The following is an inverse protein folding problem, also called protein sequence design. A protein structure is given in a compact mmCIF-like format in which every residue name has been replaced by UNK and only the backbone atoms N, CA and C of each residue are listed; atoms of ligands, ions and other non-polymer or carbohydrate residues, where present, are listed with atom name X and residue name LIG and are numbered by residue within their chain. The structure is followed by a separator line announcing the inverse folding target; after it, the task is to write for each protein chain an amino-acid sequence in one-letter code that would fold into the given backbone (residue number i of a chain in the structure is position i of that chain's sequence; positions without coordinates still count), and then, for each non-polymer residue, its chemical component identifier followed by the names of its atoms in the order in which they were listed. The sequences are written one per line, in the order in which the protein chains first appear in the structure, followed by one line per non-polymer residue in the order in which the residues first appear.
data_IF_913215915654
#
_entry.id   IF_913215915654
#
_cell.length_a   1.000
_cell.length_b   1.000
_cell.length_c   1.000
_cell.angle_alpha   90.00
_cell.angle_beta   90.00
_cell.angle_gamma   90.00
#
_symmetry.space_group_name_H-M   'P 1'
#
loop_
_entity.id
_entity.type
_entity.pdbx_description
1 polymer ?
#
# COMPACT_ATOMS: atom_id res chain seq x y z
N UNK A 1 7.50 21.26 24.77
CA UNK A 1 7.74 19.59 24.89
C UNK A 1 6.61 19.49 25.47
N UNK A 2 5.04 18.77 24.35
CA UNK A 2 3.99 18.07 24.22
C UNK A 2 4.50 16.53 24.82
N UNK A 3 3.90 16.09 26.03
CA UNK A 3 3.86 14.87 26.28
C UNK A 3 3.61 14.16 24.90
N UNK A 4 4.82 12.78 24.81
CA UNK A 4 3.83 11.94 24.01
C UNK A 4 2.80 11.30 25.25
N UNK A 5 1.52 11.70 24.59
CA UNK A 5 0.51 10.45 25.33
C UNK A 5 0.75 9.05 24.96
N UNK A 6 0.55 8.41 25.40
CA UNK A 6 0.68 6.94 25.27
C UNK A 6 0.48 6.39 23.54
N UNK A 7 1.38 6.20 22.56
CA UNK A 7 1.48 5.57 21.52
C UNK A 7 0.91 4.48 21.62
N UNK A 8 -0.15 4.09 21.12
CA UNK A 8 -0.84 2.34 20.88
C UNK A 8 0.15 1.50 19.58
N UNK A 9 0.69 0.94 20.56
CA UNK A 9 1.82 -0.17 19.61
C UNK A 9 1.07 -1.42 18.90
N UNK A 10 1.36 -1.16 17.49
CA UNK A 10 0.71 -2.32 17.33
C UNK A 10 1.33 -3.86 16.94
N UNK A 11 0.95 -4.37 17.08
CA UNK A 11 1.59 -6.20 16.90
C UNK A 11 1.53 -6.34 15.45
N UNK A 12 2.46 -7.74 15.33
CA UNK A 12 2.80 -7.96 13.99
C UNK A 12 1.16 -8.54 13.07
N UNK A 13 0.53 -9.06 13.77
CA UNK A 13 -0.76 -9.37 13.15
C UNK A 13 -1.48 -8.35 12.48
N UNK A 14 -1.60 -6.66 13.41
CA UNK A 14 -2.19 -5.96 13.08
C UNK A 14 -1.86 -5.44 11.64
N UNK A 15 -0.56 -5.19 11.42
CA UNK A 15 0.42 -4.67 10.37
C UNK A 15 0.09 -6.11 9.04
N UNK A 16 0.06 -7.57 9.59
CA UNK A 16 -0.32 -8.73 8.52
C UNK A 16 -2.04 -8.44 8.15
N UNK A 17 -2.27 -8.41 8.95
CA UNK A 17 -3.86 -8.15 8.44
C UNK A 17 -4.49 -6.78 7.34
N UNK A 18 -3.46 -5.89 7.87
CA UNK A 18 -3.74 -4.80 7.52
C UNK A 18 -3.38 -5.08 5.94
N UNK A 19 -2.11 -5.35 5.61
CA UNK A 19 -1.75 -5.81 4.09
C UNK A 19 -2.70 -6.62 3.54
N UNK A 20 -2.93 -7.72 3.87
CA UNK A 20 -4.02 -8.49 3.22
C UNK A 20 -5.13 -7.81 2.93
N UNK A 21 -5.73 -6.99 3.46
CA UNK A 21 -7.51 -6.71 3.51
C UNK A 21 -6.77 -5.37 2.16
N UNK A 22 -5.56 -4.30 2.30
CA UNK A 22 -5.27 -3.81 0.84
C UNK A 22 -5.15 -4.27 -0.65
N UNK A 23 -3.96 -5.68 -0.11
CA UNK A 23 -3.43 -6.84 -1.58
C UNK A 23 -5.23 -7.00 -2.17
N UNK A 24 -5.48 -7.46 -1.05
CA UNK A 24 -7.29 -8.18 -1.61
C UNK A 24 -8.26 -7.26 -2.24
N UNK A 25 -8.50 -5.76 -1.55
CA UNK A 25 -9.03 -5.18 -2.06
C UNK A 25 -8.53 -4.38 -3.22
N UNK A 26 -7.04 -4.07 -3.84
CA UNK A 26 -6.50 -3.76 -5.07
C UNK A 26 -7.29 -4.35 -6.04
N UNK A 27 -6.93 -6.17 -5.44
CA UNK A 27 -6.73 -7.84 -6.77
C UNK A 27 -8.22 -7.53 -7.32
N UNK A 28 -8.99 -6.99 -6.16
CA UNK A 28 -11.16 -7.32 -6.36
C UNK A 28 -10.93 -5.95 -7.18
N UNK A 29 -10.59 -5.08 -7.02
CA UNK A 29 -10.52 -4.15 -8.01
C UNK A 29 -10.16 -4.09 -8.76
N UNK A 30 -9.68 -4.74 -9.33
CA UNK A 30 -9.17 -5.13 -11.02
C UNK A 30 -9.94 -6.77 -11.53
N UNK A 31 -10.68 -7.23 -10.53
CA UNK A 31 -10.93 -8.62 -11.23
C UNK A 31 -10.13 -9.29 -11.28
N UNK A 32 -9.29 -9.49 -9.87
CA UNK A 32 -8.29 -10.74 -10.12
C UNK A 32 -8.49 -11.25 -8.12
N UNK A 33 -8.20 -12.23 -8.33
CA UNK A 33 -8.44 -13.44 -7.24
C UNK A 33 -7.33 -13.80 -7.13
N UNK A 34 -7.07 -13.76 -5.52
CA UNK A 34 -5.57 -14.32 -4.87
C UNK A 34 -6.50 -14.84 -3.45
N UNK A 35 -6.12 -16.35 -3.15
CA UNK A 35 -5.96 -17.15 -1.76
C UNK A 35 -5.20 -16.90 -1.25
N UNK A 36 -5.27 -15.64 -0.03
CA UNK A 36 -4.29 -15.80 0.59
C UNK A 36 -3.41 -17.29 1.69
N UNK A 37 -2.19 -16.97 1.99
CA UNK A 37 -2.36 -18.55 2.58
C UNK A 37 -2.57 -18.51 4.17
N UNK A 38 -2.40 -17.80 4.58
CA UNK A 38 -3.55 -17.49 6.29
C UNK A 38 -5.13 -17.06 5.81
N UNK A 39 -5.96 -17.49 6.10
CA UNK A 39 -7.48 -16.76 6.40
C UNK A 39 -7.26 -15.58 7.25
N UNK A 40 -8.06 -14.73 6.87
CA UNK A 40 -8.00 -13.05 7.21
C UNK A 40 -9.01 -13.59 8.68
N UNK A 41 -10.00 -14.51 8.71
CA UNK A 41 -10.79 -14.54 9.76
C UNK A 41 -9.85 -15.49 10.90
N UNK A 42 -8.68 -15.87 10.94
CA UNK A 42 -7.69 -16.77 11.57
C UNK A 42 -6.56 -14.88 12.08
N UNK A 43 -6.40 -14.40 11.43
CA UNK A 43 -5.36 -13.42 11.48
C UNK A 43 -6.65 -12.20 12.41
N UNK A 44 -8.05 -12.15 12.18
CA UNK A 44 -9.01 -11.01 12.94
C UNK A 44 -9.16 -11.79 14.79
N UNK A 45 -8.32 -12.48 14.92
CA UNK A 45 -8.76 -13.39 16.24
C UNK A 45 -7.69 -12.64 16.98
N UNK A 46 -6.43 -12.24 16.19
CA UNK A 46 -5.16 -11.91 16.87
C UNK A 46 -5.14 -10.51 16.50
N UNK A 47 -5.81 -9.70 15.57
CA UNK A 47 -5.99 -8.13 15.42
C UNK A 47 -7.14 -7.64 16.62
N UNK A 48 -6.61 -6.56 17.08
CA UNK A 48 -7.46 -6.05 17.97
C UNK A 48 -8.15 -4.49 17.38
N UNK A 49 -7.85 -4.50 15.79
CA UNK A 49 -7.63 -3.35 15.52
C UNK A 49 -8.37 -3.54 13.69
N UNK A 50 -9.24 -2.86 13.32
CA UNK A 50 -9.32 -2.66 12.30
C UNK A 50 -8.83 -1.43 11.13
N UNK A 51 -7.80 -2.17 10.64
CA UNK A 51 -7.06 -0.46 10.02
C UNK A 51 -7.48 0.06 8.50
N UNK A 52 -8.13 -0.98 8.01
CA UNK A 52 -8.47 -0.99 6.42
C UNK A 52 -9.63 -0.56 6.28
N UNK A 53 -9.77 0.77 5.44
CA UNK A 53 -10.88 1.42 5.22
C UNK A 53 -11.29 1.93 3.75
N UNK A 54 -12.14 2.06 3.25
CA UNK A 54 -12.32 1.70 1.50
C UNK A 54 -12.01 2.11 1.10
N UNK A 55 -11.36 3.83 1.72
CA UNK A 55 -10.83 5.16 1.12
C UNK A 55 -9.52 4.65 1.30
N UNK A 56 -8.90 3.97 2.08
CA UNK A 56 -7.80 3.37 1.48
C UNK A 56 -7.38 2.71 0.06
N UNK A 57 -8.23 1.49 0.46
CA UNK A 57 -8.52 0.97 -0.94
C UNK A 57 -8.01 1.44 -2.15
N UNK A 58 -9.34 2.26 -1.77
CA UNK A 58 -9.60 3.25 -3.31
C UNK A 58 -8.74 4.16 -3.61
N UNK A 59 -7.49 4.90 -2.52
CA UNK A 59 -6.47 5.19 -2.74
C UNK A 59 -5.29 4.60 -3.96
N UNK A 60 -4.73 3.20 -3.19
CA UNK A 60 -4.53 2.16 -3.31
C UNK A 60 -4.11 1.59 -4.96
N UNK A 61 -5.74 1.63 -4.88
CA UNK A 61 -6.13 1.37 -6.42
C UNK A 61 -5.93 2.05 -7.47
N UNK A 62 -5.91 3.87 -6.90
CA UNK A 62 -6.22 4.63 -8.35
C UNK A 62 -4.59 4.89 -9.14
N UNK A 63 -5.31 4.96 -10.59
CA UNK A 63 -4.28 4.61 -11.61
C UNK A 63 -2.99 5.91 -11.13
N UNK A 64 -3.61 7.21 -11.10
CA UNK A 64 -2.22 7.95 -10.84
C UNK A 64 -1.54 7.68 -9.72
N UNK A 65 -1.81 7.20 -8.73
CA UNK A 65 -0.56 6.40 -7.56
C UNK A 65 -0.17 5.53 -7.80
N UNK A 66 -0.32 4.55 -8.53
CA UNK A 66 -0.24 3.18 -9.28
C UNK A 66 1.21 3.79 -10.58
N UNK A 67 0.78 4.81 -11.53
CA UNK A 67 1.93 5.00 -11.79
C UNK A 67 3.00 5.88 -11.00
N UNK A 68 2.79 6.84 -9.76
CA UNK A 68 3.77 7.32 -9.08
C UNK A 68 4.21 6.34 -8.05
N UNK A 69 3.67 5.26 -7.86
CA UNK A 69 4.27 4.57 -7.07
C UNK A 69 5.88 3.97 -7.88
N UNK A 70 4.99 3.30 -9.13
CA UNK A 70 5.88 2.50 -9.90
C UNK A 70 7.48 3.82 -10.36
N UNK A 71 7.22 4.98 -10.82
CA UNK A 71 7.83 6.22 -10.72
C UNK A 71 8.93 5.99 -9.69
N UNK A 72 8.60 6.11 -8.57
CA UNK A 72 9.30 5.77 -7.17
C UNK A 72 10.42 4.43 -6.87
N UNK A 73 9.50 3.18 -7.50
CA UNK A 73 10.12 2.11 -7.63
C UNK A 73 11.25 1.68 -8.70
N UNK A 74 11.22 2.66 -9.94
CA UNK A 74 11.88 3.20 -11.02
C UNK A 74 13.05 3.81 -10.64
N UNK A 75 13.33 4.86 -9.79
CA UNK A 75 14.03 5.52 -9.15
C UNK A 75 15.03 4.70 -8.55
N UNK A 76 14.77 3.66 -7.72
CA UNK A 76 15.28 2.67 -6.97
C UNK A 76 16.15 1.97 -8.01
N UNK A 77 16.02 1.43 -9.33
CA UNK A 77 15.97 0.64 -10.33
C UNK A 77 15.02 -0.54 -10.29
N UNK A 78 14.90 -0.45 -9.52
CA UNK A 78 13.33 -1.64 -9.53
C UNK A 78 12.32 -1.88 -11.01
N UNK A 79 12.87 -3.23 -11.66
CA UNK A 79 12.04 -3.20 -12.60
C UNK A 79 11.03 -4.38 -11.76
N UNK A 80 9.74 -4.35 -12.22
CA UNK A 80 8.59 -5.74 -11.89
C UNK A 80 9.05 -6.84 -13.08
N UNK A 81 9.35 -6.39 -14.35
CA UNK A 81 9.29 -7.81 -15.86
C UNK A 81 10.53 -8.65 -14.67
N UNK A 82 11.49 -7.92 -15.00
CA UNK A 82 12.71 -8.31 -14.96
C UNK A 82 12.81 -9.42 -13.42
N UNK A 83 12.13 -9.22 -11.91
CA UNK A 83 12.18 -9.56 -11.04
C UNK A 83 10.85 -10.73 -11.34
N UNK A 84 9.74 -10.64 -11.81
CA UNK A 84 8.96 -12.03 -11.98
C UNK A 84 9.30 -12.81 -13.09
N UNK A 85 10.67 -12.21 -13.69
CA UNK A 85 11.22 -13.74 -14.52
C UNK A 85 12.32 -14.54 -13.14
N UNK A 86 13.22 -13.53 -12.18
CA UNK A 86 13.98 -14.52 -11.62
C UNK A 86 13.09 -15.63 -10.96
N UNK A 87 14.56 -16.51 -10.37
CA UNK A 87 14.25 -17.56 -9.52
C UNK A 87 13.69 -17.51 -8.39
N UNK A 88 13.07 -18.10 -7.19
CA UNK A 88 12.29 -17.68 -6.45
C UNK A 88 13.28 -16.61 -5.75
N UNK A 89 14.03 -17.49 -5.08
CA UNK A 89 15.37 -16.82 -3.95
C UNK A 89 15.88 -16.13 -4.51
N UNK A 90 15.97 -15.36 -5.70
CA UNK A 90 16.78 -14.40 -6.78
C UNK A 90 15.62 -13.22 -6.48
N UNK A 91 14.70 -13.57 -6.67
CA UNK A 91 13.58 -12.11 -7.12
C UNK A 91 13.42 -12.08 -5.28
N UNK A 92 13.20 -12.65 -4.51
CA UNK A 92 13.17 -12.32 -2.73
C UNK A 92 14.13 -11.37 -2.79
N UNK A 93 15.71 -11.84 -2.75
CA UNK A 93 16.22 -10.98 -2.44
C UNK A 93 16.74 -9.27 -2.98
N UNK A 94 16.40 -9.64 -4.70
CA UNK A 94 16.21 -8.36 -5.35
C UNK A 94 14.86 -7.51 -4.82
N UNK A 95 13.58 -7.73 -4.19
CA UNK A 95 12.56 -7.58 -4.10
C UNK A 95 13.52 -6.49 -2.62
N UNK A 96 13.80 -7.49 -1.50
CA UNK A 96 14.06 -7.50 -0.19
C UNK A 96 15.13 -5.70 -0.31
N UNK A 97 16.01 -6.07 -1.45
CA UNK A 97 16.99 -4.65 -1.35
C UNK A 97 16.33 -3.70 -1.50
N UNK A 98 14.95 -3.57 -2.65
CA UNK A 98 14.73 -2.72 -3.03
C UNK A 98 13.50 -1.69 -2.56
N UNK A 99 12.90 -2.74 -1.75
CA UNK A 99 12.42 -1.97 -0.93
C UNK A 99 12.29 -1.20 -0.12
N UNK A 100 13.74 -1.54 0.52
CA UNK A 100 14.76 -1.16 1.47
C UNK A 100 14.57 0.41 1.57
N UNK A 101 15.44 0.45 -0.10
CA UNK A 101 15.73 1.54 -0.87
C UNK A 101 14.26 2.69 -0.77
N UNK A 102 13.76 1.76 -1.61
CA UNK A 102 12.23 2.80 -1.28
C UNK A 102 11.67 3.63 -0.58
N UNK A 103 11.87 3.02 0.86
CA UNK A 103 11.94 4.29 2.08
C UNK A 103 12.53 5.64 2.52
N UNK A 104 13.36 5.33 1.57
CA UNK A 104 14.62 6.33 1.69
C UNK A 104 14.71 6.97 0.12
N UNK A 105 13.86 6.85 -0.75
CA UNK A 105 13.96 7.53 -2.25
C UNK A 105 13.14 8.61 -2.00
N UNK A 106 12.31 9.20 -1.61
CA UNK A 106 11.59 9.98 -0.84
C UNK A 106 12.01 10.86 0.62
N UNK A 107 11.78 12.19 0.19
CA UNK A 107 11.89 13.07 0.99
C UNK A 107 11.21 12.72 2.53
N UNK A 108 11.76 12.57 3.40
CA UNK A 108 11.12 12.55 5.03
C UNK A 108 9.32 13.43 5.17
N UNK A 109 9.70 14.48 4.48
CA UNK A 109 8.53 15.41 4.53
C UNK A 109 7.44 14.89 3.75
N UNK A 110 7.87 13.95 2.51
CA UNK A 110 6.46 13.36 1.45
C UNK A 110 5.40 13.03 2.01
N UNK A 111 4.64 13.50 2.26
CA UNK A 111 3.27 13.66 2.45
C UNK A 111 2.44 12.19 2.11
N UNK A 112 2.50 11.85 1.29
CA UNK A 112 2.13 10.48 0.50
C UNK A 112 2.41 9.30 0.17
N UNK A 113 4.64 9.07 0.48
CA UNK A 113 5.38 8.46 0.83
C UNK A 113 4.55 7.04 1.27
N UNK A 114 3.89 7.28 2.73
CA UNK A 114 3.10 5.80 2.84
C UNK A 114 2.79 5.35 2.22
N UNK A 115 1.36 5.84 1.80
CA UNK A 115 0.29 5.47 0.51
C UNK A 115 0.85 4.73 -0.63
N UNK A 116 2.45 5.94 -1.20
CA UNK A 116 3.07 5.06 -2.34
C UNK A 116 4.10 3.65 -2.16
N UNK A 117 4.36 3.47 -0.82
CA UNK A 117 4.83 2.36 -0.51
C UNK A 117 3.75 1.10 -0.52
N UNK A 118 2.80 1.10 0.00
CA UNK A 118 1.68 0.48 0.10
C UNK A 118 0.98 0.07 -1.45
N UNK A 119 1.02 1.08 -2.42
CA UNK A 119 0.67 1.11 -3.60
C UNK A 119 1.52 0.32 -4.41
N UNK A 120 2.73 0.60 -4.33
CA UNK A 120 3.88 -0.30 -4.94
C UNK A 120 3.36 -1.77 -4.62
N UNK A 121 3.52 -2.02 -3.38
CA UNK A 121 3.31 -3.64 -2.67
C UNK A 121 2.07 -4.20 -3.86
N UNK A 122 0.71 -3.41 -3.87
CA UNK A 122 -0.57 -4.12 -4.22
C UNK A 122 -0.13 -3.42 -5.64
N UNK A 123 0.43 -3.18 -6.30
CA UNK A 123 1.02 -3.30 -7.98
C UNK A 123 1.81 -4.27 -8.06
N UNK A 124 3.04 -4.64 -7.17
CA UNK A 124 4.03 -6.23 -7.97
C UNK A 124 2.79 -6.89 -6.97
N UNK A 125 1.94 -6.81 -6.34
CA UNK A 125 0.99 -8.18 -6.18
C UNK A 125 -0.27 -8.52 -7.49
N UNK A 126 -0.35 -7.34 -8.03
CA UNK A 126 -1.32 -7.33 -9.15
C UNK A 126 -0.56 -7.79 -10.78
N UNK A 127 0.65 -7.59 -10.52
CA UNK A 127 1.78 -8.14 -11.63
C UNK A 127 1.91 -9.43 -11.27
N UNK A 128 2.34 -9.88 -9.74
CA UNK A 128 2.35 -11.55 -9.81
C UNK A 128 1.18 -12.37 -10.41
N UNK A 129 -0.05 -12.01 -9.62
CA UNK A 129 -1.08 -12.29 -10.28
C UNK A 129 -1.65 -12.32 -11.83
N UNK A 130 -1.33 -11.32 -12.80
CA UNK A 130 -1.33 -11.14 -13.90
C UNK A 130 0.02 -12.17 -14.85
N UNK A 131 1.10 -12.25 -14.33
CA UNK A 131 1.98 -12.85 -14.43
C UNK A 131 1.78 -14.74 -14.23
N UNK A 132 0.85 -14.89 -13.20
CA UNK A 132 0.46 -16.56 -12.41
C UNK A 132 1.28 -16.97 -12.14
N UNK A 133 2.20 -15.79 -11.59
CA UNK A 133 3.21 -15.60 -10.20
C UNK A 133 2.94 -15.29 -9.22
N UNK A 134 1.88 -16.30 -8.55
CA UNK A 134 1.21 -15.94 -6.76
C UNK A 134 2.29 -16.05 -5.88
N UNK A 135 3.06 -17.15 -6.25
CA UNK A 135 4.18 -17.48 -5.32
C UNK A 135 5.32 -15.64 -4.24
N UNK A 136 5.11 -15.16 -5.03
CA UNK A 136 5.56 -13.72 -5.17
C UNK A 136 4.89 -12.71 -4.12
N UNK A 137 3.55 -13.05 -4.44
CA UNK A 137 2.92 -12.11 -3.18
C UNK A 137 3.39 -12.54 -1.92
N UNK A 138 3.18 -13.28 -1.40
CA UNK A 138 3.97 -13.97 0.38
C UNK A 138 5.04 -13.27 0.64
N UNK A 139 6.27 -13.19 -0.56
CA UNK A 139 7.58 -12.53 -0.53
C UNK A 139 7.22 -11.03 -0.21
N UNK A 140 6.24 -10.31 -0.80
CA UNK A 140 5.43 -8.62 -0.64
C UNK A 140 5.07 -8.70 0.53
N UNK A 141 4.02 -9.33 0.94
CA UNK A 141 3.56 -9.22 1.80
C UNK A 141 4.36 -9.66 3.19
N UNK A 142 5.50 -10.45 3.29
CA UNK A 142 6.55 -10.62 4.57
C UNK A 142 7.27 -9.09 4.41
N UNK A 143 8.18 -8.83 3.22
CA UNK A 143 8.99 -7.09 3.36
C UNK A 143 8.39 -6.16 3.51
N UNK A 144 6.61 -6.00 3.39
CA UNK A 144 5.96 -4.97 3.13
C UNK A 144 5.29 -4.92 5.17
N UNK A 145 4.87 -6.13 5.52
CA UNK A 145 4.67 -6.49 6.91
C UNK A 145 6.14 -5.91 7.95
N UNK A 146 7.09 -6.77 7.55
CA UNK A 146 8.29 -6.18 8.44
C UNK A 146 9.04 -4.67 8.43
N UNK A 147 8.68 -4.16 7.42
CA UNK A 147 9.05 -2.46 7.01
C UNK A 147 8.00 -1.78 7.58
N UNK A 148 7.05 -2.06 7.72
CA UNK A 148 5.95 -1.22 8.14
C UNK A 148 6.06 -1.21 9.73
N UNK A 149 6.21 -2.95 10.03
CA UNK A 149 5.91 -3.15 11.40
C UNK A 149 7.47 -2.56 12.60
N UNK A 150 8.44 -2.73 11.64
CA UNK A 150 9.73 -2.03 12.03
C UNK A 150 9.94 -0.43 11.93
N UNK A 151 9.25 0.46 11.01
CA UNK A 151 9.44 1.79 11.03
C UNK A 151 7.88 2.16 11.58
N UNK A 152 7.04 1.96 11.32
CA UNK A 152 5.87 2.26 11.61
C UNK A 152 4.35 1.52 12.43
N UNK A 153 5.34 0.99 13.68
CA UNK A 153 3.94 -0.39 14.38
C UNK A 153 3.42 0.87 15.12
N UNK A 154 3.15 2.27 15.09
CA UNK A 154 2.18 2.97 16.26
C UNK A 154 0.31 2.93 15.25
N UNK A 155 -0.45 2.69 15.82
CA UNK A 155 -1.65 3.02 15.38
C UNK A 155 -1.98 4.23 14.79
N UNK A 156 -1.38 5.41 15.23
CA UNK A 156 -1.26 6.72 14.86
C UNK A 156 -0.92 6.53 13.27
N UNK A 157 0.16 6.12 13.13
CA UNK A 157 0.40 6.04 11.64
C UNK A 157 -1.01 5.62 10.61
N UNK A 158 -1.72 4.79 11.19
CA UNK A 158 -2.75 3.55 10.02
C UNK A 158 -3.67 4.91 10.05
N UNK A 159 -4.03 5.85 11.25
CA UNK A 159 -5.09 6.75 11.45
C UNK A 159 -4.68 8.14 10.12
N UNK A 160 -2.89 8.26 10.30
CA UNK A 160 -2.52 9.39 9.33
C UNK A 160 -3.13 8.69 7.69
N UNK A 161 -2.43 7.73 7.98
CA UNK A 161 -2.51 6.64 6.61
C UNK A 161 -4.17 7.14 5.68
N UNK A 162 -5.35 6.62 6.69
CA UNK A 162 -6.87 6.99 6.23
C UNK A 162 -7.08 8.42 6.19
N UNK A 163 -6.58 9.26 6.98
CA UNK A 163 -6.93 10.92 6.27
C UNK A 163 -6.45 11.10 5.21
N UNK A 164 -5.03 10.72 4.53
CA UNK A 164 -4.24 10.91 3.51
C UNK A 164 -4.82 10.55 2.03
N UNK A 165 -5.53 9.09 2.99
CA UNK A 165 -6.21 8.26 1.83
C UNK A 165 -7.55 8.95 1.35
N UNK A 166 -7.79 9.40 2.16
CA UNK A 166 -9.63 10.62 1.98
C UNK A 166 -8.90 11.72 1.61
N UNK A 167 -8.30 12.27 1.81
CA UNK A 167 -7.40 13.85 1.54
C UNK A 167 -6.91 13.33 -0.26
N UNK A 168 -6.42 12.12 -0.86
CA UNK A 168 -5.69 11.78 -2.23
C UNK A 168 -7.29 11.63 -2.80
N UNK A 169 -8.00 10.51 -2.54
CA UNK A 169 -9.39 10.85 -2.95
C UNK A 169 -9.94 11.47 -3.54
N UNK A 170 -10.09 12.33 -2.85
CA UNK A 170 -10.90 13.75 -2.57
C UNK A 170 -10.14 14.57 -3.85
N UNK A 171 -9.58 15.03 -3.72
CA UNK A 171 -8.34 15.67 -4.58
C UNK A 171 -8.41 15.20 -5.87
N UNK A 172 -8.54 14.07 -5.87
CA UNK A 172 -8.29 13.20 -7.62
C UNK A 172 -9.53 13.65 -8.29
N UNK A 173 -10.81 13.08 -7.30
CA UNK A 173 -12.39 13.47 -7.69
C UNK A 173 -12.43 15.06 -8.57
N UNK A 174 -12.31 15.84 -7.42
CA UNK A 174 -12.05 17.27 -8.27
C UNK A 174 -11.41 17.15 -9.60
N UNK A 175 -9.78 16.52 -9.89
CA UNK A 175 -8.65 16.47 -11.05
C UNK A 175 -9.13 15.61 -11.97
N UNK A 176 -9.86 14.67 -11.85
CA UNK A 176 -10.69 14.33 -12.83
C UNK A 176 -12.11 14.45 -13.12
N UNK A 177 -12.62 15.16 -12.29
CA UNK A 177 -14.35 15.34 -13.02
C UNK A 177 -14.31 16.90 -13.15
N UNK A 178 -13.82 17.78 -13.29
CA UNK A 178 -13.51 19.18 -13.45
C UNK A 178 -15.45 20.06 -14.28
N UNK A 179 -16.06 19.59 -14.56
CA UNK A 179 -17.26 19.93 -15.08
C UNK A 179 -18.51 20.07 -13.74
N UNK A 180 -17.88 19.50 -12.28
CA UNK A 180 -19.27 19.24 -11.63
C UNK A 180 -18.58 20.64 -10.78
N UNK A 181 -17.66 21.30 -10.64
CA UNK A 181 -17.58 22.32 -10.13
C UNK A 181 -17.57 23.80 -10.66
N UNK A 182 -17.90 23.74 -11.90
CA UNK A 182 -18.19 25.02 -12.77
C UNK A 182 -19.81 25.46 -12.28
N UNK A 183 -20.71 23.80 -12.24
CA UNK A 183 -22.32 24.19 -12.04
C UNK A 183 -22.82 24.79 -10.70
N UNK A 184 -21.72 24.95 -9.52
CA UNK A 184 -21.73 25.44 -8.22
C UNK A 184 -21.18 26.98 -8.60
N UNK A 185 -20.35 27.43 -8.83
CA UNK A 185 -19.59 28.45 -9.02
C UNK A 185 -20.58 29.29 -9.95
N UNK A 186 -21.40 29.38 -10.57
CA UNK A 186 -21.83 30.06 -11.69
C UNK A 186 -23.40 30.21 -11.71
N UNK A 187 -24.29 29.80 -10.19
CA UNK A 187 -25.20 29.61 -9.42
C UNK A 187 -24.74 31.25 -8.61
N UNK A 188 -24.54 32.34 -8.62
CA UNK A 188 -24.55 33.42 -7.68
C UNK A 188 -24.67 34.82 -9.01
#
# INVERSE_FOLDING_TARGET
MAGHADEIRLTMQNVALFAEECIIFVLRWYNLDWFPPVSREALRRYSRFNLFTVEIGKALAHDCMITESRSVGDMTGFNAETWLQMPVDEARMYLSRHFLDFTFALPARDHFKHLLLWTFACYLCRQAVIRNRRIFISDVLAQLVIIMYSNYKYLSHYEDLDVKATLYNRIHFYLHNPLDYEGLHSAR
#
